data_IF_281119339765
#
_entry.id   IF_281119339765
#
_cell.length_a   1.000
_cell.length_b   1.000
_cell.length_c   1.000
_cell.angle_alpha   90.00
_cell.angle_beta   90.00
_cell.angle_gamma   90.00
#
_symmetry.space_group_name_H-M   'P 1'
#
loop_
_entity.id
_entity.type
_entity.pdbx_description
1 polymer ?
2 non-polymer ?
3 water ?
#
# COMPACT_ATOMS: atom_id res chain seq x y z
N UNK A 24 12.89 -4.91 -10.83
CA UNK A 24 13.36 -3.50 -10.77
C UNK A 24 14.00 -3.09 -12.09
N UNK A 25 13.47 -2.03 -12.70
CA UNK A 25 14.05 -1.49 -13.93
C UNK A 25 14.72 -0.14 -13.63
N UNK A 26 15.73 0.21 -14.43
CA UNK A 26 16.48 1.45 -14.23
C UNK A 26 15.69 2.67 -14.68
N UNK A 27 16.05 3.83 -14.13
CA UNK A 27 15.35 5.09 -14.41
C UNK A 27 15.32 5.47 -15.89
N UNK A 28 16.47 5.41 -16.56
CA UNK A 28 16.54 5.75 -17.98
C UNK A 28 15.64 4.84 -18.81
N UNK A 29 15.56 3.57 -18.41
CA UNK A 29 14.66 2.60 -19.03
C UNK A 29 13.19 2.98 -18.80
N UNK A 30 12.86 3.34 -17.56
CA UNK A 30 11.51 3.80 -17.23
C UNK A 30 11.12 5.05 -18.03
N UNK A 31 12.08 5.96 -18.19
CA UNK A 31 11.88 7.21 -18.92
C UNK A 31 11.59 7.02 -20.41
N UNK A 32 11.97 5.87 -20.96
CA UNK A 32 11.85 5.59 -22.39
C UNK A 32 10.68 4.67 -22.75
N UNK A 33 10.04 4.09 -21.74
CA UNK A 33 8.93 3.15 -21.95
C UNK A 33 7.74 3.80 -22.63
N UNK A 34 6.99 3.00 -23.38
CA UNK A 34 5.70 3.43 -23.90
C UNK A 34 4.77 3.73 -22.73
N UNK A 35 3.79 4.60 -22.97
CA UNK A 35 2.85 5.02 -21.93
C UNK A 35 2.14 3.84 -21.24
N UNK A 36 1.74 2.84 -22.02
CA UNK A 36 1.04 1.66 -21.50
C UNK A 36 1.95 0.76 -20.67
N UNK A 37 3.20 0.62 -21.13
CA UNK A 37 4.19 -0.21 -20.44
C UNK A 37 4.63 0.41 -19.11
N UNK A 38 4.71 1.75 -19.09
CA UNK A 38 5.07 2.48 -17.88
C UNK A 38 3.94 2.48 -16.85
N UNK A 39 2.71 2.70 -17.32
CA UNK A 39 1.53 2.65 -16.46
C UNK A 39 1.30 1.25 -15.90
N UNK A 40 1.55 0.23 -16.73
CA UNK A 40 1.46 -1.17 -16.32
C UNK A 40 2.46 -1.51 -15.23
N UNK A 41 3.66 -0.95 -15.35
CA UNK A 41 4.72 -1.10 -14.36
C UNK A 41 4.34 -0.45 -13.01
N UNK A 42 3.68 0.70 -13.07
CA UNK A 42 3.29 1.45 -11.87
C UNK A 42 1.98 0.98 -11.24
N UNK A 43 1.16 0.27 -12.02
CA UNK A 43 -0.18 -0.14 -11.57
C UNK A 43 -0.23 -0.92 -10.24
N UNK A 44 0.69 -1.88 -10.01
CA UNK A 44 0.65 -2.61 -8.74
C UNK A 44 0.96 -1.79 -7.47
N UNK A 45 1.57 -0.62 -7.61
CA UNK A 45 1.90 0.23 -6.46
C UNK A 45 0.67 0.64 -5.64
N UNK A 46 -0.40 1.03 -6.34
CA UNK A 46 -1.66 1.47 -5.72
C UNK A 46 -2.78 1.45 -6.76
N UNK A 47 -3.97 1.02 -6.35
CA UNK A 47 -5.14 0.98 -7.23
C UNK A 47 -5.78 2.37 -7.38
N UNK A 48 -5.00 3.32 -7.88
CA UNK A 48 -5.47 4.67 -8.15
C UNK A 48 -4.87 5.13 -9.47
N UNK A 49 -5.58 4.88 -10.59
CA UNK A 49 -5.07 5.15 -11.95
C UNK A 49 -4.55 6.57 -12.16
N UNK A 50 -5.17 7.56 -11.50
CA UNK A 50 -4.76 8.96 -11.62
C UNK A 50 -3.34 9.22 -11.12
N UNK A 51 -2.96 8.53 -10.04
CA UNK A 51 -1.60 8.63 -9.49
C UNK A 51 -0.56 8.19 -10.51
N UNK A 52 -0.74 6.99 -11.06
CA UNK A 52 0.18 6.43 -12.06
C UNK A 52 0.24 7.25 -13.34
N UNK A 53 -0.94 7.67 -13.80
CA UNK A 53 -1.06 8.52 -14.99
C UNK A 53 -0.32 9.84 -14.86
N UNK A 54 -0.36 10.42 -13.66
CA UNK A 54 0.39 11.65 -13.36
C UNK A 54 1.90 11.43 -13.51
N UNK A 55 2.40 10.36 -12.90
CA UNK A 55 3.81 10.00 -12.99
C UNK A 55 4.25 9.71 -14.42
N UNK A 56 3.45 8.94 -15.15
CA UNK A 56 3.76 8.63 -16.56
C UNK A 56 3.81 9.91 -17.41
N UNK A 57 2.88 10.83 -17.17
CA UNK A 57 2.77 12.06 -17.95
C UNK A 57 3.90 13.07 -17.70
N UNK A 58 4.59 12.93 -16.57
CA UNK A 58 5.66 13.85 -16.18
C UNK A 58 7.08 13.34 -16.51
N UNK A 59 7.16 12.20 -17.19
CA UNK A 59 8.43 11.68 -17.69
C UNK A 59 8.97 12.60 -18.81
N UNK A 60 10.31 12.63 -19.01
CA UNK A 60 11.35 11.91 -18.28
C UNK A 60 11.71 12.60 -16.97
N UNK A 61 12.06 11.80 -15.96
CA UNK A 61 12.47 12.32 -14.66
C UNK A 61 13.97 12.53 -14.59
N UNK A 62 14.37 13.65 -14.00
CA UNK A 62 15.77 14.06 -13.90
C UNK A 62 16.62 13.08 -13.11
N UNK A 63 16.00 12.42 -12.14
CA UNK A 63 16.67 11.47 -11.26
C UNK A 63 15.62 10.63 -10.56
N UNK A 64 16.05 9.53 -9.95
CA UNK A 64 15.16 8.72 -9.11
C UNK A 64 14.65 9.55 -7.93
N UNK A 65 15.52 10.41 -7.40
CA UNK A 65 15.15 11.36 -6.35
C UNK A 65 13.95 12.21 -6.77
N UNK A 66 14.03 12.80 -7.96
CA UNK A 66 12.94 13.63 -8.49
C UNK A 66 11.65 12.84 -8.73
N UNK A 67 11.78 11.60 -9.20
CA UNK A 67 10.62 10.71 -9.41
C UNK A 67 9.90 10.45 -8.08
N UNK A 68 10.67 10.07 -7.07
CA UNK A 68 10.12 9.77 -5.75
C UNK A 68 9.46 11.00 -5.13
N UNK A 69 10.12 12.15 -5.23
CA UNK A 69 9.56 13.41 -4.73
C UNK A 69 8.24 13.78 -5.40
N UNK A 70 8.21 13.69 -6.73
CA UNK A 70 7.00 13.90 -7.52
C UNK A 70 5.89 12.92 -7.12
N UNK A 71 6.26 11.66 -6.88
CA UNK A 71 5.32 10.64 -6.46
C UNK A 71 4.70 10.97 -5.11
N UNK A 72 5.51 11.50 -4.20
CA UNK A 72 5.04 11.95 -2.88
C UNK A 72 4.07 13.12 -3.02
N UNK A 73 4.42 14.07 -3.89
CA UNK A 73 3.58 15.25 -4.13
C UNK A 73 2.23 14.87 -4.73
N UNK A 74 2.23 13.84 -5.57
CA UNK A 74 1.02 13.38 -6.25
C UNK A 74 0.05 12.62 -5.34
N UNK A 75 0.51 12.20 -4.17
CA UNK A 75 -0.36 11.53 -3.20
C UNK A 75 -0.73 12.43 -2.02
N UNK A 76 -0.23 13.66 -2.05
CA UNK A 76 -0.45 14.63 -0.97
C UNK A 76 -1.91 15.03 -0.79
N UNK A 77 -2.67 15.06 -1.88
CA UNK A 77 -4.08 15.48 -1.83
C UNK A 77 -5.10 14.33 -1.74
N UNK A 78 -4.61 13.11 -1.53
CA UNK A 78 -5.49 11.95 -1.34
C UNK A 78 -6.44 12.15 -0.16
N UNK A 79 -7.68 11.73 -0.33
CA UNK A 79 -8.70 11.82 0.72
C UNK A 79 -9.36 10.47 0.95
N UNK A 80 -10.51 10.48 1.64
CA UNK A 80 -11.23 9.25 1.97
C UNK A 80 -11.68 8.47 0.73
N UNK A 81 -11.99 9.19 -0.35
CA UNK A 81 -12.39 8.56 -1.61
C UNK A 81 -11.25 7.74 -2.21
N UNK A 82 -10.03 8.28 -2.15
CA UNK A 82 -8.84 7.57 -2.61
C UNK A 82 -8.55 6.35 -1.74
N UNK A 83 -8.70 6.51 -0.43
CA UNK A 83 -8.54 5.42 0.53
C UNK A 83 -9.44 4.25 0.15
N UNK A 84 -10.73 4.55 -0.04
CA UNK A 84 -11.72 3.54 -0.41
C UNK A 84 -11.41 2.83 -1.73
N UNK A 85 -11.05 3.60 -2.76
CA UNK A 85 -10.70 3.03 -4.06
C UNK A 85 -9.45 2.15 -4.00
N UNK A 86 -8.44 2.59 -3.25
CA UNK A 86 -7.19 1.84 -3.11
C UNK A 86 -7.37 0.54 -2.32
N UNK A 87 -8.30 0.55 -1.36
CA UNK A 87 -8.60 -0.62 -0.54
C UNK A 87 -9.19 -1.81 -1.30
N UNK A 88 -9.62 -1.57 -2.54
CA UNK A 88 -10.14 -2.63 -3.40
C UNK A 88 -9.07 -3.68 -3.73
N UNK A 89 -7.80 -3.26 -3.73
CA UNK A 89 -6.69 -4.14 -4.08
C UNK A 89 -5.83 -4.59 -2.88
N UNK A 90 -6.27 -4.28 -1.66
CA UNK A 90 -5.54 -4.71 -0.46
C UNK A 90 -6.29 -5.78 0.33
N UNK A 91 -5.69 -6.98 0.46
CA UNK A 91 -6.30 -8.01 1.31
C UNK A 91 -6.19 -7.64 2.79
N UNK A 92 -7.00 -8.28 3.62
CA UNK A 92 -6.90 -8.13 5.07
C UNK A 92 -5.57 -8.68 5.56
N UNK A 93 -5.03 -8.07 6.62
CA UNK A 93 -3.86 -8.63 7.30
C UNK A 93 -4.24 -10.01 7.84
N UNK A 94 -3.41 -11.00 7.56
CA UNK A 94 -3.68 -12.38 7.96
C UNK A 94 -4.35 -13.19 6.86
N UNK A 95 -4.87 -12.50 5.85
CA UNK A 95 -5.45 -13.15 4.67
C UNK A 95 -4.46 -13.01 3.51
N UNK A 96 -3.46 -13.89 3.50
CA UNK A 96 -2.37 -13.84 2.54
C UNK A 96 -2.78 -14.43 1.19
N UNK A 97 -2.71 -13.62 0.11
CA UNK A 97 -3.05 -14.11 -1.22
C UNK A 97 -2.06 -15.15 -1.74
N UNK A 98 -2.54 -16.02 -2.62
CA UNK A 98 -1.76 -17.15 -3.12
C UNK A 98 -1.26 -16.94 -4.56
N UNK A 99 -1.87 -15.99 -5.27
CA UNK A 99 -1.54 -15.71 -6.67
C UNK A 99 -0.10 -15.29 -6.91
N UNK A 100 0.41 -15.59 -8.10
CA UNK A 100 1.81 -15.34 -8.45
C UNK A 100 2.03 -13.96 -9.07
N UNK A 101 0.94 -13.26 -9.38
CA UNK A 101 1.03 -11.95 -10.00
C UNK A 101 1.45 -10.86 -9.02
N UNK A 102 2.06 -9.80 -9.56
CA UNK A 102 2.67 -8.72 -8.77
C UNK A 102 1.88 -8.34 -7.52
N UNK A 103 0.61 -7.99 -7.70
CA UNK A 103 -0.27 -7.57 -6.59
C UNK A 103 -0.28 -8.55 -5.42
N UNK A 104 -0.55 -9.82 -5.73
CA UNK A 104 -0.66 -10.87 -4.73
C UNK A 104 0.70 -11.22 -4.14
N UNK A 105 1.72 -11.23 -4.99
CA UNK A 105 3.09 -11.51 -4.57
C UNK A 105 3.64 -10.41 -3.66
N UNK A 106 3.31 -9.15 -3.97
CA UNK A 106 3.72 -8.02 -3.14
C UNK A 106 3.07 -8.06 -1.75
N UNK A 107 1.77 -8.33 -1.71
CA UNK A 107 1.03 -8.42 -0.44
C UNK A 107 1.54 -9.54 0.46
N UNK A 108 1.79 -10.71 -0.14
CA UNK A 108 2.34 -11.86 0.57
C UNK A 108 3.73 -11.54 1.14
N UNK A 109 4.55 -10.87 0.33
CA UNK A 109 5.88 -10.43 0.73
C UNK A 109 5.82 -9.37 1.84
N UNK A 110 4.85 -8.47 1.75
CA UNK A 110 4.69 -7.41 2.74
C UNK A 110 4.23 -7.97 4.09
N UNK A 111 3.48 -9.07 4.05
CA UNK A 111 2.98 -9.72 5.26
C UNK A 111 3.89 -10.86 5.73
N UNK A 112 5.12 -10.92 5.23
CA UNK A 112 6.02 -12.04 5.51
C UNK A 112 6.47 -12.12 6.97
N UNK A 113 6.36 -11.02 7.72
CA UNK A 113 6.72 -11.02 9.14
C UNK A 113 5.54 -11.42 10.04
N UNK A 114 4.37 -11.58 9.43
CA UNK A 114 3.20 -12.11 10.12
C UNK A 114 3.32 -13.63 10.19
N UNK A 115 3.32 -14.17 11.41
CA UNK A 115 3.45 -15.61 11.64
C UNK A 115 2.10 -16.31 11.45
N UNK A 116 1.94 -16.96 10.30
CA UNK A 116 0.69 -17.65 9.96
C UNK A 116 0.46 -18.94 10.75
N UNK A 117 1.52 -19.46 11.38
CA UNK A 117 1.46 -20.70 12.17
C UNK A 117 0.93 -20.48 13.59
N UNK A 118 0.96 -19.23 14.05
CA UNK A 118 0.48 -18.87 15.38
C UNK A 118 -1.05 -18.73 15.37
N UNK A 119 -1.72 -19.72 15.96
CA UNK A 119 -3.19 -19.82 15.94
C UNK A 119 -3.88 -18.73 16.74
N UNK A 120 -3.28 -18.35 17.87
CA UNK A 120 -3.83 -17.28 18.70
C UNK A 120 -3.79 -15.96 17.93
N UNK A 121 -2.66 -15.72 17.26
CA UNK A 121 -2.48 -14.50 16.48
C UNK A 121 -3.48 -14.42 15.33
N UNK A 122 -3.64 -15.53 14.61
CA UNK A 122 -4.58 -15.60 13.48
C UNK A 122 -6.00 -15.24 13.92
N UNK A 123 -6.39 -15.76 15.08
CA UNK A 123 -7.71 -15.50 15.64
C UNK A 123 -7.84 -14.05 16.12
N UNK A 124 -6.78 -13.54 16.75
CA UNK A 124 -6.73 -12.14 17.18
C UNK A 124 -6.81 -11.17 15.99
N UNK A 125 -6.15 -11.53 14.89
CA UNK A 125 -6.19 -10.73 13.67
C UNK A 125 -7.58 -10.71 13.04
N UNK A 126 -8.22 -11.88 12.97
CA UNK A 126 -9.60 -12.01 12.47
C UNK A 126 -10.58 -11.18 13.30
N UNK A 127 -10.46 -11.27 14.63
CA UNK A 127 -11.31 -10.51 15.55
C UNK A 127 -11.02 -9.01 15.50
N UNK A 128 -9.74 -8.65 15.48
CA UNK A 128 -9.31 -7.26 15.33
C UNK A 128 -9.84 -6.62 14.05
N UNK A 129 -9.70 -7.34 12.94
CA UNK A 129 -10.23 -6.91 11.65
C UNK A 129 -11.75 -6.68 11.69
N UNK A 130 -12.49 -7.67 12.18
CA UNK A 130 -13.94 -7.55 12.33
C UNK A 130 -14.32 -6.35 13.19
N UNK A 131 -13.59 -6.13 14.28
CA UNK A 131 -13.85 -5.01 15.19
C UNK A 131 -13.59 -3.67 14.51
N UNK A 132 -12.48 -3.58 13.79
CA UNK A 132 -12.15 -2.38 13.02
C UNK A 132 -13.21 -2.08 11.96
N UNK A 133 -13.60 -3.12 11.21
CA UNK A 133 -14.56 -2.97 10.13
C UNK A 133 -15.93 -2.53 10.63
N UNK A 134 -16.33 -3.03 11.80
CA UNK A 134 -17.59 -2.63 12.43
C UNK A 134 -17.56 -1.18 12.89
N UNK A 135 -16.38 -0.72 13.30
CA UNK A 135 -16.19 0.62 13.83
C UNK A 135 -16.09 1.67 12.72
N UNK A 136 -15.29 1.39 11.69
CA UNK A 136 -14.96 2.38 10.67
C UNK A 136 -15.59 2.15 9.29
N UNK A 137 -15.99 0.91 9.01
CA UNK A 137 -16.66 0.58 7.75
C UNK A 137 -15.75 0.22 6.60
N UNK A 138 -14.45 0.11 6.87
CA UNK A 138 -13.48 -0.26 5.85
C UNK A 138 -12.46 -1.24 6.42
N UNK A 139 -11.72 -1.90 5.54
CA UNK A 139 -10.67 -2.83 5.93
C UNK A 139 -9.53 -2.09 6.63
N UNK A 140 -8.95 -2.72 7.64
CA UNK A 140 -7.81 -2.18 8.37
C UNK A 140 -6.57 -2.13 7.48
N UNK A 141 -6.08 -0.92 7.23
CA UNK A 141 -4.91 -0.74 6.37
C UNK A 141 -3.68 -0.33 7.16
N UNK A 142 -2.61 -1.09 6.98
CA UNK A 142 -1.34 -0.81 7.63
C UNK A 142 -0.19 -1.21 6.71
N UNK A 143 0.89 -0.43 6.72
CA UNK A 143 2.10 -0.81 6.01
C UNK A 143 2.66 -2.02 6.74
N UNK A 144 2.51 -3.18 6.12
CA UNK A 144 2.81 -4.45 6.77
C UNK A 144 4.29 -4.82 6.73
N UNK A 145 5.01 -4.28 5.74
CA UNK A 145 6.42 -4.61 5.52
C UNK A 145 7.28 -4.36 6.75
N UNK A 146 7.89 -5.44 7.24
CA UNK A 146 8.76 -5.38 8.41
C UNK A 146 8.04 -5.41 9.74
N UNK A 147 6.71 -5.57 9.71
CA UNK A 147 5.91 -5.62 10.94
C UNK A 147 5.44 -7.04 11.25
N UNK A 148 5.66 -7.46 12.50
CA UNK A 148 5.13 -8.73 12.98
C UNK A 148 3.63 -8.63 13.21
N UNK A 149 2.99 -9.78 13.39
CA UNK A 149 1.57 -9.83 13.69
C UNK A 149 1.23 -9.14 14.99
N UNK A 150 2.17 -9.20 15.94
CA UNK A 150 1.99 -8.56 17.25
C UNK A 150 2.02 -7.03 17.13
N UNK A 151 2.95 -6.50 16.34
CA UNK A 151 3.04 -5.05 16.12
C UNK A 151 1.75 -4.52 15.48
N UNK A 152 1.27 -5.25 14.47
CA UNK A 152 0.06 -4.88 13.75
C UNK A 152 -1.15 -4.88 14.69
N UNK A 153 -1.24 -5.91 15.53
CA UNK A 153 -2.28 -6.03 16.55
C UNK A 153 -2.29 -4.85 17.52
N UNK A 154 -1.11 -4.40 17.93
CA UNK A 154 -0.98 -3.25 18.82
C UNK A 154 -1.37 -1.94 18.14
N UNK A 155 -1.03 -1.81 16.86
CA UNK A 155 -1.46 -0.66 16.06
C UNK A 155 -2.97 -0.66 15.90
N UNK A 156 -3.54 -1.84 15.67
CA UNK A 156 -4.99 -2.01 15.54
C UNK A 156 -5.72 -1.60 16.82
N UNK A 157 -5.20 -2.05 17.96
CA UNK A 157 -5.75 -1.70 19.27
C UNK A 157 -5.68 -0.19 19.55
N UNK A 158 -4.57 0.43 19.15
CA UNK A 158 -4.42 1.89 19.27
C UNK A 158 -5.37 2.64 18.34
N UNK A 159 -5.50 2.16 17.10
CA UNK A 159 -6.28 2.85 16.08
C UNK A 159 -7.79 2.66 16.23
N UNK A 160 -8.19 1.66 17.01
CA UNK A 160 -9.60 1.46 17.38
C UNK A 160 -10.13 2.57 18.29
N UNK A 161 -9.22 3.30 18.92
CA UNK A 161 -9.57 4.41 19.82
C UNK A 161 -9.73 5.75 19.08
N UNK A 162 -9.42 5.75 17.79
CA UNK A 162 -9.46 6.97 16.97
C UNK A 162 -10.86 7.45 16.63
N UNK A 163 -11.00 8.76 16.45
CA UNK A 163 -12.16 9.33 15.78
C UNK A 163 -12.05 8.98 14.29
N UNK A 164 -13.15 9.12 13.56
CA UNK A 164 -13.21 8.77 12.14
C UNK A 164 -12.17 9.54 11.31
N UNK A 165 -12.03 10.83 11.59
CA UNK A 165 -11.08 11.70 10.88
C UNK A 165 -9.62 11.37 11.20
N UNK A 166 -9.34 11.11 12.47
CA UNK A 166 -8.00 10.70 12.90
C UNK A 166 -7.60 9.41 12.19
N UNK A 167 -8.54 8.48 12.09
CA UNK A 167 -8.29 7.19 11.48
C UNK A 167 -8.15 7.26 9.96
N UNK A 168 -8.98 8.08 9.30
CA UNK A 168 -8.83 8.31 7.86
C UNK A 168 -7.41 8.81 7.57
N UNK A 169 -6.95 9.77 8.38
CA UNK A 169 -5.62 10.34 8.25
C UNK A 169 -4.49 9.31 8.38
N UNK A 170 -4.54 8.46 9.41
CA UNK A 170 -3.49 7.45 9.60
C UNK A 170 -3.53 6.39 8.51
N UNK A 171 -4.74 5.94 8.15
CA UNK A 171 -4.90 4.95 7.09
C UNK A 171 -4.32 5.47 5.77
N UNK A 172 -4.53 6.76 5.49
CA UNK A 172 -3.95 7.41 4.31
C UNK A 172 -2.43 7.51 4.39
N UNK A 173 -1.91 7.83 5.58
CA UNK A 173 -0.46 7.88 5.80
C UNK A 173 0.18 6.52 5.56
N UNK A 174 -0.51 5.46 5.99
CA UNK A 174 -0.05 4.10 5.77
C UNK A 174 -0.12 3.71 4.29
N UNK A 175 -1.20 4.12 3.62
CA UNK A 175 -1.34 3.90 2.18
C UNK A 175 -0.19 4.54 1.40
N UNK A 176 0.18 5.76 1.78
CA UNK A 176 1.29 6.48 1.17
C UNK A 176 2.61 5.72 1.30
N UNK A 177 2.86 5.17 2.49
CA UNK A 177 4.05 4.35 2.76
C UNK A 177 4.10 3.09 1.90
N UNK A 178 2.99 2.34 1.86
CA UNK A 178 2.89 1.13 1.05
C UNK A 178 3.21 1.44 -0.42
N UNK A 179 2.58 2.49 -0.93
CA UNK A 179 2.72 2.89 -2.33
C UNK A 179 4.16 3.28 -2.66
N UNK A 180 4.78 4.07 -1.78
CA UNK A 180 6.15 4.53 -1.96
C UNK A 180 7.16 3.38 -1.93
N UNK A 181 7.01 2.47 -0.96
CA UNK A 181 7.86 1.27 -0.89
C UNK A 181 7.75 0.39 -2.14
N UNK A 182 6.54 0.26 -2.67
CA UNK A 182 6.34 -0.51 -3.90
C UNK A 182 7.00 0.17 -5.10
N UNK A 183 6.84 1.49 -5.19
CA UNK A 183 7.48 2.30 -6.23
C UNK A 183 9.01 2.23 -6.15
N UNK A 184 9.54 2.35 -4.94
CA UNK A 184 10.98 2.25 -4.69
C UNK A 184 11.53 0.88 -5.08
N UNK A 185 10.72 -0.16 -4.92
CA UNK A 185 11.11 -1.51 -5.33
C UNK A 185 10.97 -1.78 -6.83
N UNK A 186 10.24 -0.91 -7.53
CA UNK A 186 9.98 -1.10 -8.96
C UNK A 186 11.01 -0.40 -9.86
N UNK A 187 11.43 0.80 -9.47
CA UNK A 187 12.33 1.60 -10.29
C UNK A 187 13.60 1.94 -9.52
N UNK A 188 14.74 1.55 -10.08
CA UNK A 188 16.04 1.84 -9.47
C UNK A 188 16.73 3.03 -10.12
N UNK A 189 17.96 3.28 -9.68
CA UNK A 189 18.80 4.34 -10.24
C UNK A 189 19.20 4.00 -11.67
X LIG B 1 -1.65 -4.80 3.38
X LIG B 1 -0.97 -5.55 2.44
X LIG B 1 -1.44 -6.46 1.76
X LIG B 1 0.29 -5.13 2.38
X LIG B 1 0.37 -4.14 3.27
X LIG B 1 1.41 -3.52 3.49
X LIG B 1 -0.79 -3.92 3.89
X LIG B 1 -2.95 -4.95 3.69
X LIG B 1 -3.59 -4.29 4.67
X LIG B 1 -4.89 -4.55 4.81
X LIG B 1 -3.02 -3.49 5.41
#
# INVERSE_FOLDING_TARGET
MGSDKIHHHHHHSSGENLYFQGHMIALSQFNSLSKDEAAGLLAPCVALPAWGETLVSLRPFASRHALLQTAREAMANWGEDELNAALSAHPRIGEKPTGSQAHAALSRQEQSSVDSENERLAQALREGNARYEARFGRVFLIRAKGRSGEEILQALTRRLQHTADEEVAEALAQLREITMLRLEGAIGE
2AL C4 C5 O5 N7 C8 O8 N9 N3 C2 N1 O2
#
